data_IF_405799718461
#
_entry.id   IF_405799718461
#
_cell.length_a   1.000
_cell.length_b   1.000
_cell.length_c   1.000
_cell.angle_alpha   90.00
_cell.angle_beta   90.00
_cell.angle_gamma   90.00
#
_symmetry.space_group_name_H-M   'P 1'
#
loop_
_entity.id
_entity.type
_entity.pdbx_description
1 polymer ?
#
# COMPACT_ATOMS: atom_id res chain seq x y z
N UNK A 1 -3.76 -13.96 3.09
CA UNK A 1 -2.45 -12.94 2.03
C UNK A 1 -3.15 -12.69 0.55
N UNK A 2 -3.37 -11.76 0.63
CA UNK A 2 -3.42 -11.86 -0.96
C UNK A 2 -2.50 -11.88 -1.61
N UNK A 3 -2.41 -11.81 -3.23
CA UNK A 3 -1.44 -11.76 -3.94
C UNK A 3 -1.18 -10.04 -4.39
N UNK A 4 0.18 -9.02 -3.92
CA UNK A 4 0.21 -8.29 -4.76
C UNK A 4 0.75 -8.32 -6.02
N UNK A 5 0.12 -7.21 -7.01
CA UNK A 5 0.50 -6.86 -8.38
C UNK A 5 2.20 -6.55 -8.00
N UNK A 6 2.97 -7.20 -8.34
CA UNK A 6 4.68 -6.23 -8.46
C UNK A 6 3.88 -5.23 -9.96
N UNK A 7 3.80 -4.02 -10.02
CA UNK A 7 4.29 -3.08 -11.00
C UNK A 7 5.60 -3.00 -11.80
N UNK A 8 6.76 -3.99 -11.67
CA UNK A 8 8.10 -3.70 -11.59
C UNK A 8 8.72 -2.79 -12.83
N UNK A 9 9.25 -1.72 -12.45
CA UNK A 9 9.63 -0.99 -14.20
C UNK A 9 9.42 0.35 -14.12
N UNK A 10 8.58 0.39 -13.33
CA UNK A 10 7.70 1.87 -13.43
C UNK A 10 8.42 2.94 -13.16
N UNK A 11 9.36 2.70 -12.01
CA UNK A 11 10.17 3.55 -11.45
C UNK A 11 11.99 3.27 -11.64
N UNK A 12 13.06 3.58 -11.03
CA UNK A 12 13.94 3.42 -11.26
C UNK A 12 14.88 2.41 -10.03
N UNK A 13 15.19 1.91 -10.04
CA UNK A 13 15.79 1.10 -8.19
C UNK A 13 15.80 2.06 -7.66
N UNK A 14 16.34 1.92 -6.30
CA UNK A 14 15.40 0.75 -5.41
C UNK A 14 13.79 0.20 -5.89
N UNK A 15 13.18 1.34 -6.11
CA UNK A 15 11.93 1.34 -5.88
C UNK A 15 11.06 0.20 -6.54
N UNK A 16 9.97 -0.26 -6.36
CA UNK A 16 9.29 -1.54 -5.86
C UNK A 16 7.84 -0.98 -5.60
N UNK A 17 6.61 -1.40 -6.91
CA UNK A 17 5.70 -1.03 -6.95
C UNK A 17 4.79 -2.08 -6.59
N UNK A 18 3.95 -2.28 -5.35
CA UNK A 18 2.75 -3.07 -5.36
C UNK A 18 1.38 -2.70 -5.42
N UNK A 19 0.60 -3.36 -6.17
CA UNK A 19 -1.01 -2.57 -6.20
C UNK A 19 -1.98 -3.22 -6.02
N UNK A 20 -3.43 -3.06 -5.57
CA UNK A 20 -4.05 -3.24 -5.05
C UNK A 20 -5.19 -2.89 -5.06
N UNK A 21 -6.52 -3.78 -5.65
CA UNK A 21 -7.76 -3.16 -5.69
C UNK A 21 -8.22 -2.85 -4.66
N UNK A 22 -7.92 -3.20 -3.64
CA UNK A 22 -8.34 -2.95 -2.92
C UNK A 22 -7.87 -3.13 -1.18
N UNK A 23 -7.66 -2.22 0.18
CA UNK A 23 -7.15 -2.52 1.07
C UNK A 23 -7.97 -2.10 2.22
N UNK A 24 -7.36 -2.33 3.42
CA UNK A 24 -8.30 -1.72 4.53
C UNK A 24 -7.24 -0.65 4.86
N UNK A 25 -5.88 -0.11 5.19
CA UNK A 25 -5.57 1.15 5.05
C UNK A 25 -3.82 1.07 4.37
N UNK A 26 -3.37 1.42 3.47
CA UNK A 26 -2.64 0.99 2.67
C UNK A 26 -1.10 1.21 3.60
N UNK A 27 -0.90 2.48 4.60
CA UNK A 27 0.07 2.40 5.50
C UNK A 27 -0.08 0.85 6.24
N UNK A 28 -0.71 0.82 6.98
CA UNK A 28 -1.47 -0.68 7.56
C UNK A 28 -0.73 -2.07 6.89
N UNK A 29 -0.92 -2.13 5.47
CA UNK A 29 -0.37 -2.89 4.64
C UNK A 29 1.04 -2.90 4.65
N UNK A 30 1.97 -1.70 4.48
CA UNK A 30 3.22 -1.17 4.57
C UNK A 30 4.14 -1.58 5.67
N UNK A 31 3.25 -1.11 6.39
CA UNK A 31 3.71 -1.65 8.16
C UNK A 31 3.85 -3.14 8.37
N UNK A 32 2.87 -4.00 7.83
CA UNK A 32 3.21 -5.78 7.97
C UNK A 32 4.06 -5.83 6.76
N UNK A 33 4.18 -5.43 6.33
CA UNK A 33 5.23 -5.79 4.74
C UNK A 33 6.14 -5.35 5.62
N UNK A 34 7.28 -4.27 5.95
CA UNK A 34 7.99 -3.79 6.75
C UNK A 34 8.32 -4.84 7.74
N UNK A 35 7.85 -5.00 8.50
CA UNK A 35 7.68 -6.06 9.95
C UNK A 35 8.70 -7.72 8.89
N UNK A 36 7.69 -7.70 7.94
CA UNK A 36 8.04 -9.12 7.49
C UNK A 36 9.46 -9.10 6.49
N UNK A 37 10.05 -7.91 6.80
CA UNK A 37 11.98 -7.67 6.06
C UNK A 37 11.42 -7.06 4.40
N UNK A 38 10.21 -7.08 3.85
CA UNK A 38 10.19 -6.27 2.73
C UNK A 38 11.66 -4.96 2.45
N UNK A 39 11.78 -5.01 1.43
CA UNK A 39 13.19 -3.97 1.37
C UNK A 39 12.15 -2.51 1.46
N UNK A 40 13.27 -1.82 1.59
CA UNK A 40 12.90 -0.20 1.39
C UNK A 40 13.07 0.36 -0.07
N UNK A 41 11.94 1.31 -0.24
CA UNK A 41 11.71 1.58 -1.50
C UNK A 41 10.37 1.04 -2.06
N UNK A 42 10.03 -0.38 -1.37
CA UNK A 42 8.49 -0.37 -1.52
C UNK A 42 7.46 0.77 -1.59
N UNK A 43 6.84 0.92 -2.82
CA UNK A 43 5.33 1.56 -2.78
C UNK A 43 4.40 0.72 -2.75
N UNK A 44 3.09 0.96 -1.87
CA UNK A 44 1.85 0.31 -2.02
C UNK A 44 0.90 1.31 -2.53
N UNK A 45 0.19 1.14 -4.23
CA UNK A 45 -0.93 1.26 -4.41
C UNK A 45 -2.43 0.95 -4.18
N UNK A 46 -3.15 1.40 -3.68
CA UNK A 46 -4.73 0.84 -3.68
C UNK A 46 -5.89 1.57 -4.21
N UNK A 47 -6.65 0.96 -4.93
CA UNK A 47 -7.53 1.94 -5.59
C UNK A 47 -8.55 1.91 -4.54
N UNK A 48 -8.97 1.37 -3.21
CA UNK A 48 -9.93 1.47 -2.37
C UNK A 48 -9.39 1.42 -0.71
N UNK A 49 -9.43 2.52 -0.33
CA UNK A 49 -8.97 2.61 1.16
C UNK A 49 -10.91 1.72 2.33
N UNK A 50 -10.85 1.07 2.73
CA UNK A 50 -12.29 0.60 3.59
C UNK A 50 -11.98 1.28 4.91
N UNK A 51 -10.30 1.27 5.58
CA UNK A 51 -10.47 1.99 6.70
C UNK A 51 -9.41 2.94 6.65
N UNK A 52 -9.36 4.02 5.85
CA UNK A 52 -8.42 4.64 6.01
C UNK A 52 -7.76 5.21 7.37
N UNK A 53 -7.11 5.89 7.32
CA UNK A 53 -6.79 6.51 8.67
C UNK A 53 -5.99 7.66 8.33
N UNK A 54 -6.15 9.01 8.53
CA UNK A 54 -5.83 10.08 8.57
C UNK A 54 -4.76 10.55 9.88
N UNK A 55 -4.92 11.75 10.36
CA UNK A 55 -3.61 12.62 11.32
C UNK A 55 -4.63 12.45 12.00
N UNK A 56 -4.35 12.00 13.70
CA UNK A 56 -4.98 12.51 14.86
C UNK A 56 -6.09 11.68 15.19
N UNK A 57 -6.22 10.60 14.15
CA UNK A 57 -7.28 9.11 14.74
C UNK A 57 -8.56 10.04 13.65
N UNK A 58 -8.48 10.93 12.55
CA UNK A 58 -9.31 11.32 11.72
C UNK A 58 -9.44 9.87 10.74
N UNK A 59 -11.12 9.77 10.44
CA UNK A 59 -10.95 8.83 9.19
C UNK A 59 -10.35 9.35 7.86
N UNK A 60 -10.07 8.58 6.88
CA UNK A 60 -9.69 8.52 5.28
C UNK A 60 -10.51 7.93 4.60
N UNK A 61 -11.35 8.67 4.09
CA UNK A 61 -12.25 8.34 3.44
C UNK A 61 -11.80 8.10 1.69
N UNK A 62 -11.33 6.74 1.19
CA UNK A 62 -10.76 6.71 -0.04
C UNK A 62 -11.36 5.48 -0.69
N UNK A 63 -12.73 6.19 -1.69
CA UNK A 63 -13.64 4.90 -2.29
C UNK A 63 -12.63 5.00 -3.77
N UNK A 64 -13.24 3.80 -4.30
CA UNK A 64 -12.35 3.50 -5.60
C UNK A 64 -12.19 4.46 -6.88
N UNK A 65 -10.82 4.41 -6.84
CA UNK A 65 -10.94 5.19 -8.39
C UNK A 65 -9.75 6.19 -8.29
#
# INVERSE_FOLDING_TARGET
>A
MGEYNDVAGMLPGPYRILWREKVASTNDSLRELAEKGMAEGLILIAEEQTVGRGRRGAEWFSPKG
#
